data_IF_305784675426
#
_entry.id   IF_305784675426
#
_cell.length_a   1.000
_cell.length_b   1.000
_cell.length_c   1.000
_cell.angle_alpha   90.00
_cell.angle_beta   90.00
_cell.angle_gamma   90.00
#
_symmetry.space_group_name_H-M   'P 1'
#
loop_
_entity.id
_entity.type
_entity.pdbx_description
1 polymer ?
#
# COMPACT_ATOMS: atom_id res chain seq x y z
N UNK A 1 -18.91 20.79 -6.73
CA UNK A 1 -17.04 20.90 -6.47
C UNK A 1 -17.25 19.48 -5.60
N UNK A 2 -16.67 18.37 -6.41
CA UNK A 2 -16.03 16.96 -6.13
C UNK A 2 -15.08 16.85 -5.12
N UNK A 3 -15.27 16.35 -3.96
CA UNK A 3 -14.02 16.21 -2.87
C UNK A 3 -13.03 16.24 -3.36
N UNK A 4 -12.44 17.11 -3.30
CA UNK A 4 -10.75 16.96 -3.98
C UNK A 4 -9.96 17.34 -2.35
N UNK A 5 -8.65 16.31 -2.66
CA UNK A 5 -7.78 16.81 -1.50
C UNK A 5 -7.76 16.89 0.00
N UNK A 6 -8.84 17.30 0.68
CA UNK A 6 -9.37 17.57 1.88
C UNK A 6 -9.81 16.51 2.70
N UNK A 7 -10.15 15.39 1.89
CA UNK A 7 -10.55 14.32 2.78
C UNK A 7 -10.20 12.78 2.57
N UNK A 8 -8.90 12.77 1.49
CA UNK A 8 -8.00 11.86 1.35
C UNK A 8 -7.05 11.99 0.67
N UNK A 9 -6.58 13.14 0.82
CA UNK A 9 -5.12 13.63 0.53
C UNK A 9 -3.94 14.02 0.83
N UNK A 10 -3.87 14.20 1.78
CA UNK A 10 -2.51 14.84 2.42
C UNK A 10 -1.36 13.34 3.30
N UNK A 11 -2.54 12.75 3.54
CA UNK A 11 -2.05 11.67 4.86
C UNK A 11 -1.71 10.41 4.10
N UNK A 12 -2.22 10.14 3.06
CA UNK A 12 -2.06 9.13 1.90
C UNK A 12 -0.65 9.51 1.21
N UNK A 13 -0.68 11.00 1.06
CA UNK A 13 0.62 11.40 -0.18
C UNK A 13 1.57 11.12 0.89
N UNK A 14 1.87 11.66 1.57
CA UNK A 14 3.19 11.78 2.58
C UNK A 14 3.11 10.08 2.78
N UNK A 15 2.17 9.01 3.49
CA UNK A 15 2.66 7.24 3.44
C UNK A 15 3.45 7.31 1.85
N UNK A 16 3.24 7.29 0.60
CA UNK A 16 3.54 7.73 -0.64
C UNK A 16 4.69 8.13 -1.03
N UNK A 17 5.09 9.08 -0.26
CA UNK A 17 6.57 9.91 -0.24
C UNK A 17 7.27 9.24 0.48
N UNK A 18 7.54 8.80 1.77
CA UNK A 18 7.86 8.45 2.92
C UNK A 18 8.28 6.90 2.12
N UNK A 19 7.83 6.19 1.57
CA UNK A 19 8.13 4.78 1.02
C UNK A 19 8.98 5.00 -0.22
N UNK A 20 8.23 6.24 -0.87
CA UNK A 20 9.54 6.65 -2.29
C UNK A 20 10.77 6.96 -1.70
N UNK A 21 11.23 7.47 -0.75
CA UNK A 21 11.95 8.45 -0.19
C UNK A 21 13.08 7.26 0.21
N UNK A 22 13.11 5.98 -0.10
CA UNK A 22 13.45 4.82 0.10
C UNK A 22 13.87 3.85 -0.60
N UNK A 23 13.47 4.46 -1.91
CA UNK A 23 12.94 4.01 -2.84
C UNK A 23 11.83 2.35 -3.18
N UNK A 24 11.20 2.46 -2.09
CA UNK A 24 9.92 1.51 -2.83
C UNK A 24 9.11 2.23 -3.26
N UNK A 25 8.56 1.06 -4.32
CA UNK A 25 7.01 1.31 -4.85
C UNK A 25 5.82 1.04 -4.17
N UNK A 26 5.16 2.38 -4.20
CA UNK A 26 3.80 2.63 -3.53
C UNK A 26 2.54 2.99 -4.17
N UNK A 27 1.64 2.22 -3.72
CA UNK A 27 0.19 2.51 -4.49
C UNK A 27 -0.86 2.62 -2.90
N UNK A 28 -1.80 3.70 -3.04
CA UNK A 28 -2.85 3.42 -2.64
C UNK A 28 -3.73 2.60 -2.53
N UNK A 29 -4.17 2.18 -1.46
CA UNK A 29 -5.18 1.20 -0.92
C UNK A 29 -6.77 1.93 -1.51
N UNK A 30 -7.64 1.28 -2.43
CA UNK A 30 -8.41 1.85 -2.88
C UNK A 30 -9.49 2.11 -1.99
N UNK A 31 -9.69 2.08 -0.61
CA UNK A 31 -10.88 2.36 0.35
C UNK A 31 -10.32 3.68 0.85
N UNK A 32 -8.73 4.18 0.57
CA UNK A 32 -7.77 5.06 1.65
C UNK A 32 -7.11 4.59 2.80
N UNK A 33 -6.88 5.09 3.51
CA UNK A 33 -6.41 5.27 4.85
C UNK A 33 -5.33 3.95 5.45
N UNK A 34 -4.91 3.56 3.85
CA UNK A 34 -2.95 2.78 3.94
C UNK A 34 -2.74 2.97 2.84
N UNK A 35 -1.23 2.71 2.99
CA UNK A 35 -0.83 2.46 1.32
C UNK A 35 -0.14 1.25 1.25
N UNK A 36 0.39 0.27 -0.06
CA UNK A 36 0.86 -0.94 -0.12
C UNK A 36 2.44 -0.30 -0.64
N UNK A 37 3.71 -0.69 -0.18
CA UNK A 37 4.54 -0.47 -0.30
C UNK A 37 5.17 -1.82 -0.94
N UNK A 38 6.24 -1.65 -1.73
CA UNK A 38 6.78 -3.12 -2.10
C UNK A 38 8.89 -2.93 -2.36
N UNK A 39 9.02 -3.57 -1.44
CA UNK A 39 10.54 -3.07 -1.28
C UNK A 39 11.58 -4.14 -2.59
N UNK A 40 11.84 -3.77 -3.61
CA UNK A 40 12.19 -4.80 -4.38
C UNK A 40 14.15 -5.15 -4.23
N UNK A 41 14.46 -4.12 -3.42
CA UNK A 41 15.72 -4.57 -2.80
C UNK A 41 16.23 -5.23 -1.89
N UNK A 42 15.14 -5.94 -1.14
CA UNK A 42 15.11 -6.64 0.08
C UNK A 42 15.27 -6.49 1.19
N UNK A 43 15.84 -6.86 2.74
CA UNK A 43 15.17 -6.86 3.68
C UNK A 43 16.25 -4.97 4.43
N UNK A 44 17.15 -4.83 3.48
CA UNK A 44 18.18 -3.63 4.05
C UNK A 44 17.09 -2.63 3.47
N UNK A 45 15.72 -2.42 2.50
CA UNK A 45 15.19 -1.91 1.99
C UNK A 45 13.82 -1.40 3.13
N UNK A 46 13.48 -3.28 3.54
CA UNK A 46 12.39 -3.02 4.25
C UNK A 46 13.03 -2.23 5.76
N UNK A 47 13.96 -1.78 6.11
CA UNK A 47 14.61 -2.17 7.23
C UNK A 47 14.53 0.03 7.28
N UNK A 48 15.09 0.29 6.45
CA UNK A 48 14.62 1.47 5.74
C UNK A 48 13.58 1.84 5.72
N UNK A 49 12.80 1.38 5.25
CA UNK A 49 11.15 1.82 5.26
C UNK A 49 10.73 2.02 6.76
N UNK A 50 10.93 0.88 7.86
CA UNK A 50 10.33 0.69 9.02
C UNK A 50 10.91 2.06 9.61
N UNK A 51 12.26 2.51 9.55
CA UNK A 51 12.37 3.87 9.92
C UNK A 51 12.40 5.14 9.98
N UNK A 52 11.69 5.26 8.38
CA UNK A 52 11.36 6.21 7.62
C UNK A 52 10.12 6.21 8.15
N UNK A 53 9.23 5.54 8.23
CA UNK A 53 7.55 5.41 8.45
C UNK A 53 7.96 5.62 10.19
N UNK A 54 8.14 5.18 10.92
CA UNK A 54 9.17 5.47 11.92
C UNK A 54 9.09 6.55 13.03
N UNK A 55 9.53 7.26 12.01
CA UNK A 55 10.11 8.74 11.66
C UNK A 55 8.93 9.58 11.41
N UNK A 56 7.86 9.11 10.51
CA UNK A 56 6.58 9.82 10.24
C UNK A 56 5.39 9.92 10.70
N UNK A 57 5.77 8.81 12.05
CA UNK A 57 4.32 8.63 12.85
C UNK A 57 3.85 7.61 11.79
N UNK A 58 3.97 6.71 11.32
CA UNK A 58 2.86 5.54 10.67
C UNK A 58 3.63 4.09 10.90
N UNK A 59 2.67 3.24 11.02
CA UNK A 59 2.52 2.11 11.38
C UNK A 59 2.87 1.03 10.27
N UNK A 60 3.70 0.04 10.16
CA UNK A 60 3.92 -1.15 9.62
C UNK A 60 3.31 -2.00 9.76
N UNK A 61 2.46 -2.63 8.82
CA UNK A 61 2.15 -4.05 9.01
C UNK A 61 2.80 -5.09 7.56
N UNK A 62 3.18 -6.35 7.97
CA UNK A 62 3.46 -6.99 6.42
C UNK A 62 2.12 -7.41 5.96
N UNK A 63 2.14 -7.39 4.57
CA UNK A 63 0.96 -8.01 3.38
C UNK A 63 1.60 -9.14 3.41
N UNK A 64 0.47 -10.24 3.63
CA UNK A 64 0.06 -11.22 3.33
C UNK A 64 -0.55 -11.81 1.71
N UNK A 65 0.25 -11.97 0.58
CA UNK A 65 -0.10 -12.65 -0.15
C UNK A 65 -1.54 -13.48 -0.02
N UNK A 66 -2.54 -13.69 -0.49
CA UNK A 66 -3.32 -14.70 -0.17
C UNK A 66 -3.62 -15.07 -1.84
N UNK A 67 -3.71 -16.23 -1.86
CA UNK A 67 -4.61 -17.03 -3.81
C UNK A 67 -5.28 -16.74 -3.46
N UNK A 68 -6.05 -16.71 -4.78
CA UNK A 68 -7.79 -16.00 -5.12
C UNK A 68 -8.33 -17.77 -4.82
N UNK A 69 -9.31 -16.97 -4.10
CA UNK A 69 -10.71 -18.35 -3.07
C UNK A 69 -11.62 -19.11 -3.90
N UNK A 70 -11.31 -18.26 -5.49
CA UNK A 70 -12.59 -18.51 -6.17
C UNK A 70 -11.99 -20.36 -7.06
N UNK A 71 -12.94 -20.86 -7.02
CA UNK A 71 -12.60 -22.02 -7.41
C UNK A 71 -13.09 -22.24 -8.96
N UNK A 72 -13.33 -23.00 -9.89
CA UNK A 72 -13.21 -23.22 -11.32
C UNK A 72 -14.56 -23.16 -11.85
N UNK A 73 -15.49 -23.50 -10.66
CA UNK A 73 -17.24 -22.44 -10.64
C UNK A 73 -17.35 -21.25 -10.86
N UNK A 74 -16.94 -20.68 -9.83
CA UNK A 74 -17.10 -19.52 -9.39
C UNK A 74 -16.22 -17.98 -10.59
N UNK A 75 -15.20 -19.03 -11.29
CA UNK A 75 -14.65 -18.33 -12.15
C UNK A 75 -15.42 -18.30 -13.57
N UNK A 76 -16.39 -19.37 -13.49
CA UNK A 76 -17.50 -19.60 -15.02
C UNK A 76 -18.68 -18.92 -14.73
N UNK A 77 -18.95 -18.27 -13.61
CA UNK A 77 -20.31 -17.61 -13.18
C UNK A 77 -20.17 -16.26 -13.12
N UNK A 78 -18.45 -15.68 -13.50
CA UNK A 78 -18.14 -14.48 -13.70
C UNK A 78 -17.99 -14.12 -15.34
N UNK A 79 -18.24 -15.05 -16.06
CA UNK A 79 -17.87 -15.22 -17.41
C UNK A 79 -19.45 -14.65 -18.37
N UNK A 80 -20.67 -14.66 -17.31
CA UNK A 80 -21.47 -14.59 -18.44
C UNK A 80 -22.15 -12.73 -17.91
#
# INVERSE_FOLDING_TARGET
SMFGDDVLGSMNISMVEVARSVGAAAKFTGSGGAVVAFCPDGPSQIKRLEEACHRANFVIQPATVVPCVLNDKDLKMLSH
#
